data_IF_912599865611
#
_entry.id   IF_912599865611
#
_cell.length_a   1.000
_cell.length_b   1.000
_cell.length_c   1.000
_cell.angle_alpha   90.00
_cell.angle_beta   90.00
_cell.angle_gamma   90.00
#
_symmetry.space_group_name_H-M   'P 1'
#
loop_
_entity.id
_entity.type
_entity.pdbx_description
1 polymer ?
#
# COMPACT_ATOMS: atom_id res chain seq x y z
N UNK A 1 17.99 -2.58 0.28
CA UNK A 1 16.72 -3.51 -0.06
C UNK A 1 17.47 -4.15 -1.96
N UNK A 2 18.34 -4.68 -1.08
CA UNK A 2 19.54 -5.82 -1.89
C UNK A 2 19.53 -6.68 -0.88
N UNK A 3 18.65 -7.80 -1.08
CA UNK A 3 19.09 -9.07 -1.17
C UNK A 3 17.93 -10.38 -0.94
N UNK A 4 17.24 -10.20 -2.08
CA UNK A 4 16.13 -11.19 -2.69
C UNK A 4 15.91 -11.25 -3.97
N UNK A 5 17.08 -11.53 -4.85
CA UNK A 5 16.88 -12.23 -6.20
C UNK A 5 18.29 -13.70 -5.85
N UNK A 6 17.71 -14.17 -5.08
CA UNK A 6 18.09 -15.84 -5.34
C UNK A 6 17.91 -16.06 -6.74
N UNK A 7 19.50 -16.18 -7.45
CA UNK A 7 20.12 -16.90 -8.39
C UNK A 7 19.17 -17.96 -8.91
N UNK A 8 18.46 -18.26 -9.90
CA UNK A 8 17.46 -19.34 -10.72
C UNK A 8 19.04 -19.97 -11.20
N UNK A 9 19.39 -21.15 -10.24
CA UNK A 9 20.08 -22.16 -10.58
C UNK A 9 20.21 -22.58 -12.07
N UNK A 10 20.49 -22.12 -12.88
CA UNK A 10 20.66 -22.48 -14.42
C UNK A 10 20.79 -24.12 -14.57
N UNK A 11 21.62 -24.27 -13.88
CA UNK A 11 22.71 -25.66 -13.33
C UNK A 11 22.16 -27.01 -13.07
N UNK A 12 20.98 -27.19 -12.57
CA UNK A 12 20.10 -28.55 -11.89
C UNK A 12 19.48 -29.05 -13.75
N UNK A 13 20.27 -30.37 -13.89
CA UNK A 13 19.99 -31.66 -15.05
C UNK A 13 18.34 -31.57 -14.83
N UNK A 14 17.82 -31.14 -16.01
CA UNK A 14 16.39 -31.24 -15.86
C UNK A 14 16.04 -32.71 -15.50
N UNK A 15 14.88 -33.15 -14.68
CA UNK A 15 14.67 -34.46 -14.42
C UNK A 15 13.33 -34.70 -15.72
N UNK A 16 14.00 -35.25 -16.72
CA UNK A 16 12.53 -35.78 -17.73
C UNK A 16 11.65 -36.77 -17.10
N UNK A 17 11.80 -37.01 -15.78
CA UNK A 17 10.80 -37.90 -15.56
C UNK A 17 9.97 -37.76 -14.41
N UNK A 18 10.11 -36.28 -14.25
CA UNK A 18 9.50 -35.72 -13.40
C UNK A 18 7.97 -35.52 -14.29
N UNK A 19 6.98 -35.82 -12.94
CA UNK A 19 5.53 -35.58 -12.67
C UNK A 19 5.51 -34.23 -12.20
N UNK A 20 4.48 -33.77 -12.73
CA UNK A 20 3.75 -32.49 -11.92
C UNK A 20 2.79 -32.45 -11.53
N UNK A 21 2.45 -32.23 -9.84
CA UNK A 21 1.08 -32.40 -9.01
C UNK A 21 0.23 -30.68 -8.91
N UNK A 22 -0.36 -30.56 -9.88
CA UNK A 22 -0.91 -29.12 -9.40
C UNK A 22 -2.14 -29.10 -8.91
N UNK A 23 -2.48 -27.69 -8.14
CA UNK A 23 -3.70 -27.49 -7.42
C UNK A 23 -5.22 -28.01 -8.18
N UNK A 24 -6.16 -28.87 -6.81
CA UNK A 24 -7.04 -29.02 -8.26
C UNK A 24 -8.37 -27.96 -8.81
N UNK A 25 -8.08 -26.85 -7.78
CA UNK A 25 -8.89 -25.71 -8.36
C UNK A 25 -8.02 -24.38 -8.86
N UNK A 26 -7.93 -25.43 -10.16
CA UNK A 26 -7.28 -23.93 -11.02
C UNK A 26 -8.63 -23.21 -12.33
N UNK A 27 -8.46 -21.87 -12.22
CA UNK A 27 -9.43 -21.18 -13.34
C UNK A 27 -8.59 -21.02 -14.62
N UNK A 28 -8.97 -21.36 -15.64
CA UNK A 28 -8.87 -20.99 -16.57
C UNK A 28 -9.74 -19.72 -17.59
N UNK A 29 -8.96 -18.82 -17.99
CA UNK A 29 -9.60 -17.45 -18.37
C UNK A 29 -8.84 -16.90 -19.64
N UNK A 30 -9.40 -17.02 -21.19
CA UNK A 30 -9.66 -16.40 -22.15
C UNK A 30 -9.54 -14.92 -21.84
N UNK A 31 -8.31 -14.01 -22.19
CA UNK A 31 -8.47 -12.78 -22.16
C UNK A 31 -7.27 -12.07 -23.17
N UNK A 32 -8.26 -11.84 -24.69
CA UNK A 32 -7.61 -11.75 -25.28
C UNK A 32 -7.32 -13.07 -26.11
N UNK A 33 -6.07 -13.14 -26.93
CA UNK A 33 -5.28 -14.12 -27.42
C UNK A 33 -4.56 -15.06 -26.41
N UNK A 34 -4.91 -14.91 -25.39
CA UNK A 34 -3.94 -15.36 -23.90
C UNK A 34 -4.63 -15.81 -23.05
N UNK A 35 -4.29 -17.07 -22.71
CA UNK A 35 -4.75 -17.87 -21.81
C UNK A 35 -4.21 -17.56 -19.83
N UNK A 36 -4.82 -17.31 -19.11
CA UNK A 36 -4.21 -17.37 -17.86
C UNK A 36 -4.93 -18.72 -16.92
N UNK A 37 -3.86 -19.07 -16.66
CA UNK A 37 -3.96 -20.40 -15.87
C UNK A 37 -3.85 -20.18 -14.20
N UNK A 38 -5.33 -19.92 -13.54
CA UNK A 38 -5.25 -19.24 -12.18
C UNK A 38 -5.20 -19.78 -11.43
N UNK A 39 -4.57 -19.95 -9.88
CA UNK A 39 -4.82 -20.68 -8.52
C UNK A 39 -5.04 -19.32 -7.81
N UNK A 40 -6.27 -19.45 -7.45
CA UNK A 40 -6.67 -18.13 -6.62
C UNK A 40 -5.70 -18.56 -4.97
N UNK A 41 -6.51 -19.59 -4.59
CA UNK A 41 -6.00 -19.82 -3.29
C UNK A 41 -4.34 -19.37 -3.12
N UNK A 42 -3.61 -20.20 -4.06
CA UNK A 42 -2.08 -19.65 -3.91
C UNK A 42 -1.52 -18.52 -3.99
N UNK A 43 -2.34 -17.32 -5.00
CA UNK A 43 -2.36 -15.79 -5.39
C UNK A 43 -1.27 -16.23 -6.56
N UNK A 44 -0.77 -17.24 -7.46
CA UNK A 44 -0.48 -17.39 -8.67
C UNK A 44 -1.37 -17.77 -9.78
N UNK A 45 0.02 -17.43 -10.98
CA UNK A 45 -1.14 -17.21 -12.43
C UNK A 45 0.29 -17.79 -13.55
N UNK A 46 -0.60 -18.37 -14.64
CA UNK A 46 0.31 -18.87 -15.67
C UNK A 46 -0.37 -18.01 -16.43
N UNK A 47 0.55 -17.62 -17.67
CA UNK A 47 0.32 -16.44 -19.02
C UNK A 47 0.77 -17.34 -19.96
N UNK A 48 -0.58 -17.90 -20.88
CA UNK A 48 0.07 -19.04 -21.63
C UNK A 48 -1.09 -18.86 -22.93
N UNK A 49 -0.28 -18.80 -24.23
CA UNK A 49 -1.03 -18.98 -25.83
C UNK A 49 -1.90 -20.31 -25.82
N UNK A 50 -2.31 -20.67 -26.95
CA UNK A 50 -3.35 -21.70 -26.62
C UNK A 50 -2.29 -23.24 -27.06
N UNK A 51 -1.26 -22.51 -27.95
CA UNK A 51 -0.68 -24.58 -27.45
C UNK A 51 0.49 -24.31 -26.60
N UNK A 52 0.46 -23.74 -25.87
CA UNK A 52 1.20 -23.58 -23.91
C UNK A 52 0.35 -24.19 -22.92
N UNK A 53 -0.89 -24.08 -23.40
CA UNK A 53 -2.01 -24.48 -22.69
C UNK A 53 -2.58 -25.61 -23.44
N UNK A 54 -2.38 -26.38 -24.08
CA UNK A 54 -2.54 -27.57 -24.73
C UNK A 54 -1.11 -28.87 -23.88
N UNK A 55 -0.08 -27.99 -23.80
CA UNK A 55 0.82 -28.60 -23.30
C UNK A 55 0.89 -28.62 -21.68
N UNK A 56 0.75 -27.25 -21.80
CA UNK A 56 0.22 -27.31 -20.04
C UNK A 56 -1.01 -28.78 -19.13
N UNK A 57 -1.98 -28.82 -19.87
CA UNK A 57 -3.54 -29.53 -19.77
C UNK A 57 -2.88 -31.14 -20.10
N UNK A 58 -1.21 -31.31 -20.31
CA UNK A 58 -0.86 -32.66 -20.58
C UNK A 58 0.33 -33.19 -19.09
N UNK A 59 0.70 -31.94 -18.43
CA UNK A 59 1.50 -31.90 -17.18
C UNK A 59 0.12 -32.09 -16.23
N UNK A 60 -1.07 -31.16 -16.45
CA UNK A 60 -2.22 -31.47 -15.65
C UNK A 60 -2.65 -32.74 -15.73
N UNK A 61 -2.65 -33.72 -16.38
CA UNK A 61 -3.10 -35.10 -17.08
C UNK A 61 -1.68 -36.09 -16.22
N UNK A 62 -0.93 -35.52 -15.82
CA UNK A 62 0.33 -36.43 -14.89
C UNK A 62 1.22 -36.93 -16.34
N UNK A 63 1.60 -36.49 -17.10
CA UNK A 63 2.44 -36.76 -18.05
C UNK A 63 3.98 -36.32 -17.80
N UNK A 64 4.58 -37.53 -17.88
CA UNK A 64 6.13 -36.67 -17.22
C UNK A 64 6.55 -35.53 -18.35
N UNK A 65 7.85 -35.01 -18.02
CA UNK A 65 8.70 -34.28 -18.90
C UNK A 65 9.11 -35.00 -20.45
N UNK A 66 9.62 -35.99 -20.28
CA UNK A 66 9.84 -36.52 -21.47
C UNK A 66 8.44 -37.47 -22.64
N UNK A 67 7.11 -37.23 -22.02
CA UNK A 67 6.13 -37.52 -22.19
C UNK A 67 5.78 -36.49 -23.02
N UNK A 68 5.80 -35.40 -22.81
CA UNK A 68 5.28 -34.55 -23.23
C UNK A 68 5.99 -33.71 -24.10
N UNK A 69 7.50 -33.97 -23.93
CA UNK A 69 8.78 -33.04 -25.13
C UNK A 69 8.62 -34.85 -26.36
N UNK A 70 8.68 -35.21 -26.01
CA UNK A 70 8.51 -36.43 -27.34
C UNK A 70 7.29 -36.15 -28.24
N UNK A 71 6.23 -35.18 -27.94
CA UNK A 71 5.04 -35.23 -28.76
C UNK A 71 4.52 -33.54 -28.64
N UNK A 72 5.58 -32.74 -28.37
CA UNK A 72 5.20 -31.29 -28.64
C UNK A 72 6.64 -30.40 -29.06
N UNK A 73 6.17 -29.59 -29.57
CA UNK A 73 7.54 -28.63 -29.85
C UNK A 73 8.20 -28.38 -28.63
N UNK A 74 9.54 -28.44 -28.69
CA UNK A 74 10.44 -28.40 -27.51
C UNK A 74 10.65 -27.06 -26.94
N UNK A 75 10.37 -25.72 -27.80
CA UNK A 75 10.30 -24.34 -27.25
C UNK A 75 9.14 -24.08 -26.06
N UNK A 76 7.73 -24.60 -27.09
CA UNK A 76 6.83 -24.41 -26.31
C UNK A 76 6.77 -24.91 -25.34
N UNK A 77 7.17 -26.47 -25.12
CA UNK A 77 7.23 -27.10 -23.82
C UNK A 77 8.24 -26.24 -22.47
N UNK A 78 9.62 -25.45 -22.93
CA UNK A 78 10.68 -24.96 -22.11
C UNK A 78 9.66 -23.86 -21.49
N UNK A 79 8.86 -23.08 -22.41
CA UNK A 79 8.33 -21.99 -22.14
C UNK A 79 7.03 -22.48 -20.80
N UNK A 80 6.46 -23.27 -20.71
CA UNK A 80 5.72 -23.53 -20.15
C UNK A 80 6.23 -24.30 -18.94
N UNK A 81 7.38 -24.71 -18.48
CA UNK A 81 8.09 -25.35 -17.69
C UNK A 81 8.92 -24.24 -16.98
N UNK A 82 9.28 -22.88 -17.86
CA UNK A 82 10.18 -22.14 -17.03
C UNK A 82 9.06 -21.28 -16.17
N UNK A 83 7.21 -21.53 -17.15
CA UNK A 83 6.64 -20.79 -16.20
C UNK A 83 6.73 -21.62 -14.38
N UNK A 84 5.81 -22.39 -14.82
CA UNK A 84 5.84 -23.26 -13.98
C UNK A 84 6.87 -23.05 -12.38
N UNK A 85 8.16 -23.40 -13.16
CA UNK A 85 9.58 -23.69 -12.16
C UNK A 85 9.41 -22.06 -11.53
N UNK A 86 9.62 -21.21 -12.09
CA UNK A 86 9.83 -19.32 -11.85
C UNK A 86 8.87 -19.08 -10.50
N UNK A 87 7.51 -19.64 -11.25
CA UNK A 87 6.43 -19.16 -10.24
C UNK A 87 6.21 -20.11 -8.95
N UNK A 88 7.07 -21.38 -8.85
CA UNK A 88 7.13 -22.33 -8.18
C UNK A 88 5.23 -22.79 -8.15
N UNK A 89 4.80 -22.49 -9.10
CA UNK A 89 3.15 -22.69 -9.23
C UNK A 89 2.83 -23.94 -8.86
N UNK A 90 3.34 -25.25 -8.74
CA UNK A 90 2.76 -26.64 -7.97
C UNK A 90 2.45 -26.34 -6.67
N UNK A 91 3.59 -25.96 -5.70
CA UNK A 91 3.80 -25.28 -4.50
C UNK A 91 3.15 -24.15 -4.13
N UNK A 92 2.62 -22.72 -4.42
CA UNK A 92 3.13 -21.53 -4.01
C UNK A 92 3.11 -21.54 -2.80
N UNK A 93 4.18 -20.62 -2.04
CA UNK A 93 4.38 -20.44 -0.84
C UNK A 93 3.74 -18.76 -0.68
N UNK A 94 2.42 -19.01 0.38
CA UNK A 94 2.23 -17.90 0.61
C UNK A 94 2.99 -17.18 2.15
N UNK A 95 2.74 -16.03 2.12
CA UNK A 95 3.72 -15.25 3.41
C UNK A 95 2.05 -14.23 4.28
N UNK A 96 2.31 -14.78 5.35
CA UNK A 96 1.10 -14.01 6.31
C UNK A 96 2.17 -13.12 6.45
N UNK A 97 1.47 -11.68 6.52
CA UNK A 97 2.17 -10.93 7.38
C UNK A 97 1.51 -10.34 8.48
N UNK A 98 1.92 -10.77 9.72
CA UNK A 98 1.64 -10.60 11.00
C UNK A 98 2.05 -8.97 11.98
N UNK A 99 3.15 -8.29 10.51
CA UNK A 99 3.55 -7.38 11.67
C UNK A 99 2.33 -5.95 11.85
N UNK A 100 2.02 -5.76 13.28
CA UNK A 100 1.27 -4.94 14.09
C UNK A 100 2.11 -3.29 13.92
N UNK A 101 1.44 -3.09 12.96
CA UNK A 101 1.90 -1.16 12.93
C UNK A 101 0.79 -0.36 13.47
N UNK A 102 0.64 0.37 13.80
CA UNK A 102 -0.57 1.56 14.20
C UNK A 102 -0.12 2.91 13.79
N UNK A 103 -0.95 4.00 13.56
CA UNK A 103 -0.90 5.21 13.07
C UNK A 103 -1.43 5.61 14.70
N UNK A 104 -0.78 7.00 14.98
CA UNK A 104 -0.89 7.81 16.05
C UNK A 104 -1.17 9.14 15.46
N UNK A 105 -2.19 10.11 15.83
CA UNK A 105 -2.15 11.32 15.56
C UNK A 105 -2.70 11.98 16.82
N UNK A 106 -0.79 12.38 17.11
CA UNK A 106 -0.87 12.82 18.36
C UNK A 106 -1.33 14.38 18.52
N UNK A 107 -1.68 15.20 17.94
CA UNK A 107 -2.34 16.34 17.97
C UNK A 107 -2.96 16.66 16.90
N UNK A 108 -4.25 17.95 17.19
CA UNK A 108 -4.63 18.44 16.13
C UNK A 108 -4.13 19.41 15.75
N UNK A 109 -3.30 20.45 16.60
CA UNK A 109 -2.70 21.37 16.19
C UNK A 109 -2.00 21.54 15.00
N UNK A 110 -2.29 22.60 14.05
CA UNK A 110 -1.41 23.00 12.71
C UNK A 110 -1.43 24.43 12.32
N UNK A 111 0.20 24.42 12.23
CA UNK A 111 0.38 25.67 11.58
C UNK A 111 0.21 25.86 10.26
N UNK A 112 -1.01 25.38 9.45
CA UNK A 112 -0.64 25.29 8.35
C UNK A 112 -2.43 24.88 8.29
N UNK A 113 -3.08 26.06 7.14
CA UNK A 113 -4.60 26.21 6.95
C UNK A 113 -4.90 25.24 5.60
N UNK A 114 -4.46 24.41 5.38
CA UNK A 114 -4.50 23.44 3.57
C UNK A 114 -6.10 23.42 3.36
N UNK A 115 -6.49 23.56 2.15
CA UNK A 115 -7.53 23.55 1.47
C UNK A 115 -8.20 21.97 1.54
N UNK A 116 -7.32 20.71 1.24
CA UNK A 116 -7.74 20.01 1.39
C UNK A 116 -7.55 18.99 2.56
N UNK A 117 -7.28 19.26 3.90
CA UNK A 117 -7.20 19.14 5.20
C UNK A 117 -8.57 18.50 5.70
N UNK A 118 -8.81 17.01 5.45
CA UNK A 118 -10.34 16.19 5.69
C UNK A 118 -10.06 16.37 7.62
N UNK A 119 -9.10 16.17 8.35
CA UNK A 119 -9.24 16.67 9.44
C UNK A 119 -9.53 18.02 10.04
N UNK A 120 -9.49 19.14 9.22
CA UNK A 120 -9.76 20.34 9.83
C UNK A 120 -8.51 20.93 11.00
N UNK A 121 -7.73 20.16 10.97
CA UNK A 121 -6.22 20.68 11.96
C UNK A 121 -6.26 21.54 12.22
N UNK A 122 -6.09 22.50 13.47
CA UNK A 122 -6.33 23.34 14.08
C UNK A 122 -7.00 24.29 13.61
N UNK A 123 -8.18 23.86 13.69
CA UNK A 123 -9.26 24.48 13.73
C UNK A 123 -10.39 24.34 14.51
N UNK A 124 -9.86 23.17 15.21
CA UNK A 124 -11.08 22.67 16.54
C UNK A 124 -10.42 22.10 17.85
N UNK A 125 -9.77 22.80 19.06
CA UNK A 125 -9.65 22.23 20.44
C UNK A 125 -10.07 21.05 20.63
N UNK A 126 -9.18 20.02 21.11
CA UNK A 126 -9.39 18.57 21.27
C UNK A 126 -8.83 18.19 22.50
N UNK A 127 -9.33 17.80 23.69
CA UNK A 127 -8.28 17.33 25.00
C UNK A 127 -7.59 16.15 24.50
N UNK A 128 -6.11 16.63 24.10
CA UNK A 128 -4.99 15.72 23.68
C UNK A 128 -4.77 14.85 25.21
N UNK A 129 -3.82 13.80 24.96
CA UNK A 129 -3.30 13.04 25.77
C UNK A 129 -2.19 13.68 26.16
N UNK A 130 -2.13 13.46 27.25
CA UNK A 130 -0.56 13.56 27.87
C UNK A 130 0.73 13.06 27.68
N UNK A 131 2.06 13.72 27.71
CA UNK A 131 3.08 12.67 27.43
C UNK A 131 3.13 11.47 28.06
N UNK A 132 2.56 11.73 29.10
CA UNK A 132 3.00 10.22 30.24
C UNK A 132 1.77 9.26 30.05
N UNK A 133 0.65 9.85 29.12
CA UNK A 133 -0.36 8.85 28.60
C UNK A 133 0.32 8.03 27.83
N UNK A 134 0.30 9.04 26.65
CA UNK A 134 0.87 7.90 25.55
C UNK A 134 2.39 7.45 25.69
N UNK A 135 3.23 7.63 26.48
CA UNK A 135 4.27 6.30 27.23
C UNK A 135 3.98 5.39 27.44
N UNK A 136 2.63 5.21 28.67
CA UNK A 136 1.77 4.23 28.91
C UNK A 136 1.44 3.18 27.74
N UNK A 137 0.87 4.14 26.95
CA UNK A 137 0.20 3.33 25.60
C UNK A 137 1.47 2.51 24.62
N UNK A 138 2.15 3.23 24.37
CA UNK A 138 3.26 2.96 23.75
C UNK A 138 4.05 1.68 24.27
N UNK A 139 4.00 1.58 25.51
CA UNK A 139 4.72 0.72 26.33
C UNK A 139 3.41 -0.99 26.32
N UNK A 140 2.53 -0.76 26.81
CA UNK A 140 1.23 -1.76 26.42
C UNK A 140 1.35 -2.19 24.75
N UNK A 141 1.75 -1.39 23.74
CA UNK A 141 1.74 -1.74 22.29
C UNK A 141 3.17 -2.33 22.12
N UNK A 142 4.27 -1.80 22.77
CA UNK A 142 5.21 -3.06 22.52
C UNK A 142 5.19 -4.17 23.23
N UNK A 143 4.44 -4.35 24.50
CA UNK A 143 4.42 -5.31 25.50
C UNK A 143 3.55 -6.19 24.68
N UNK A 144 2.01 -5.72 24.03
CA UNK A 144 1.79 -6.57 23.58
C UNK A 144 1.97 -6.83 21.68
N UNK A 145 3.39 -7.09 21.86
CA UNK A 145 3.76 -7.44 20.08
C UNK A 145 3.78 -6.21 19.02
N UNK A 146 3.46 -5.10 19.64
CA UNK A 146 3.69 -4.21 18.77
C UNK A 146 4.96 -4.17 18.07
N UNK A 147 5.25 -3.47 16.55
CA UNK A 147 6.26 -3.32 15.86
C UNK A 147 6.60 -1.94 14.91
N UNK A 148 5.50 -1.38 14.83
CA UNK A 148 6.08 0.25 13.84
C UNK A 148 4.71 0.74 14.71
N UNK A 149 5.64 2.54 15.21
CA UNK A 149 4.36 3.60 15.18
C UNK A 149 4.47 4.54 13.75
N UNK A 150 3.23 5.06 12.98
CA UNK A 150 3.53 6.01 12.44
C UNK A 150 2.86 7.54 13.07
N UNK A 151 3.45 8.32 13.36
CA UNK A 151 2.83 9.74 14.10
C UNK A 151 3.12 10.62 13.10
N UNK A 152 1.16 10.98 13.21
CA UNK A 152 0.84 12.42 12.05
C UNK A 152 -0.05 12.86 13.39
N UNK A 153 -0.75 13.75 12.58
CA UNK A 153 -2.03 14.40 13.25
C UNK A 153 -2.13 16.00 12.20
N UNK A 154 -2.05 17.36 13.29
CA UNK A 154 -2.22 18.18 12.52
C UNK A 154 -0.72 18.66 12.16
N UNK A 155 0.33 18.87 12.75
CA UNK A 155 1.44 19.21 12.65
C UNK A 155 2.43 18.44 13.88
N UNK A 156 2.85 17.09 13.86
CA UNK A 156 3.38 16.25 14.85
C UNK A 156 4.34 17.52 15.80
N UNK A 157 5.11 18.02 15.15
CA UNK A 157 6.37 19.19 15.83
C UNK A 157 5.77 20.04 16.64
N UNK A 158 4.49 19.98 16.80
CA UNK A 158 3.78 21.01 17.38
C UNK A 158 2.98 20.51 18.77
N UNK A 159 3.30 18.81 18.92
CA UNK A 159 3.19 18.40 20.16
C UNK A 159 3.95 18.69 21.29
N UNK A 160 3.83 19.03 22.62
CA UNK A 160 4.77 19.35 23.89
C UNK A 160 5.26 18.00 24.24
N UNK A 161 6.41 17.68 23.93
CA UNK A 161 7.38 16.41 24.53
C UNK A 161 7.59 15.55 23.36
N UNK A 162 6.98 16.20 21.67
CA UNK A 162 7.27 15.12 20.69
C UNK A 162 8.80 14.68 20.65
N UNK A 163 10.27 15.34 21.09
CA UNK A 163 11.24 14.58 21.07
C UNK A 163 11.76 13.75 21.61
N UNK A 164 10.77 13.78 22.83
CA UNK A 164 10.99 12.62 24.22
C UNK A 164 10.30 11.55 24.07
N UNK A 165 8.93 11.99 23.19
CA UNK A 165 8.39 10.96 23.24
C UNK A 165 8.56 9.90 21.78
N UNK A 166 9.40 10.38 20.80
CA UNK A 166 9.97 9.73 19.76
C UNK A 166 11.21 8.89 20.04
N UNK A 167 12.26 9.25 20.95
CA UNK A 167 13.15 8.98 21.62
C UNK A 167 12.81 7.66 22.62
N UNK A 168 12.14 7.70 23.35
CA UNK A 168 10.92 6.86 24.58
C UNK A 168 10.61 5.23 23.04
N UNK A 169 10.23 6.02 22.19
CA UNK A 169 9.36 4.72 21.53
C UNK A 169 10.28 3.90 20.51
N UNK A 170 11.66 4.70 20.16
CA UNK A 170 12.82 4.15 19.28
C UNK A 170 13.25 3.02 20.79
N UNK A 171 14.01 4.01 22.02
CA UNK A 171 14.14 2.94 22.92
C UNK A 171 13.75 1.72 22.98
N UNK A 172 12.42 1.63 23.15
CA UNK A 172 11.77 -0.01 23.01
C UNK A 172 11.88 -0.49 22.08
N UNK A 173 12.75 0.11 20.50
CA UNK A 173 12.72 -0.72 19.81
C UNK A 173 11.66 -0.89 18.82
N UNK A 174 11.04 -0.05 18.73
CA UNK A 174 9.53 0.27 18.24
C UNK A 174 10.23 1.04 16.68
N UNK A 175 9.72 0.82 15.46
CA UNK A 175 10.38 1.41 14.13
C UNK A 175 9.45 2.58 14.29
N UNK A 176 10.09 3.53 14.13
CA UNK A 176 9.26 5.41 13.90
C UNK A 176 9.04 5.63 12.51
N UNK A 177 8.23 5.89 12.20
CA UNK A 177 7.68 6.76 11.21
C UNK A 177 6.71 8.09 11.30
N UNK A 178 6.75 9.71 10.62
CA UNK A 178 6.66 10.55 10.83
C UNK A 178 6.27 11.04 9.79
N UNK A 179 4.98 11.91 9.71
CA UNK A 179 4.35 12.35 8.48
C UNK A 179 4.16 13.79 9.26
N UNK A 180 5.11 14.47 8.43
CA UNK A 180 4.97 16.62 8.68
C UNK A 180 4.80 17.12 7.19
N UNK A 181 4.03 18.30 7.49
CA UNK A 181 4.67 19.57 6.24
C UNK A 181 5.75 19.65 6.15
N UNK A 182 6.47 19.69 6.94
CA UNK A 182 7.97 19.65 6.56
C UNK A 182 8.46 21.41 7.09
N UNK A 183 7.71 22.15 7.93
CA UNK A 183 7.83 23.75 7.84
C UNK A 183 8.65 24.05 9.14
N UNK A 184 8.53 23.15 10.35
CA UNK A 184 8.52 23.77 11.28
C UNK A 184 10.18 23.43 11.96
N UNK A 185 10.69 22.49 11.09
CA UNK A 185 11.45 21.89 11.41
C UNK A 185 13.35 22.54 11.28
N UNK A 186 14.16 22.77 12.41
CA UNK A 186 14.92 23.38 12.58
C UNK A 186 16.51 22.31 12.40
N UNK A 187 17.37 22.45 12.08
CA UNK A 187 18.93 21.45 11.56
C UNK A 187 19.05 20.86 13.13
N UNK A 188 18.55 21.39 14.34
CA UNK A 188 19.25 20.72 15.69
C UNK A 188 18.15 19.40 15.47
N UNK A 189 16.70 20.00 15.08
CA UNK A 189 15.65 19.14 15.42
C UNK A 189 16.41 17.68 14.48
N UNK A 190 16.75 17.97 13.50
CA UNK A 190 16.38 16.95 12.27
C UNK A 190 18.06 16.49 12.08
N UNK A 191 18.95 16.55 12.90
CA UNK A 191 19.91 16.08 13.26
C UNK A 191 19.80 15.24 14.40
N UNK A 192 18.78 15.48 15.60
CA UNK A 192 18.14 14.82 16.83
C UNK A 192 17.69 13.34 16.03
N UNK A 193 16.40 13.81 15.16
CA UNK A 193 15.45 13.19 14.48
C UNK A 193 16.06 11.88 14.23
N UNK A 194 16.64 12.34 13.13
CA UNK A 194 17.71 11.57 11.98
C UNK A 194 18.21 10.22 12.99
N UNK A 195 18.58 10.02 14.36
CA UNK A 195 19.13 9.24 15.03
C UNK A 195 18.09 8.42 15.43
N UNK A 196 16.48 8.12 15.52
CA UNK A 196 15.75 7.77 16.06
C UNK A 196 14.85 7.23 14.75
N UNK A 197 14.35 7.98 13.61
CA UNK A 197 13.44 7.75 13.14
C UNK A 197 13.93 6.51 11.91
N UNK A 198 12.98 5.86 11.27
CA UNK A 198 13.67 4.63 9.97
C UNK A 198 12.81 6.03 8.63
N UNK A 199 11.87 6.44 8.79
CA UNK A 199 11.35 7.05 7.70
C UNK A 199 10.47 8.40 8.13
N UNK A 200 10.80 9.45 7.17
CA UNK A 200 9.79 10.79 7.20
C UNK A 200 9.16 11.04 5.63
N UNK A 201 7.58 10.91 6.36
CA UNK A 201 7.09 11.41 4.89
C UNK A 201 6.89 13.25 5.12
N UNK A 202 7.06 14.03 4.03
CA UNK A 202 7.19 15.51 4.22
C UNK A 202 5.86 15.34 2.91
N UNK A 203 4.98 16.56 3.46
CA UNK A 203 3.64 16.48 2.28
C UNK A 203 4.08 17.85 1.51
N UNK A 204 3.83 18.18 0.01
CA UNK A 204 4.65 18.89 -0.64
C UNK A 204 3.36 19.64 -1.67
N UNK A 205 2.51 18.83 -2.17
CA UNK A 205 1.10 19.42 -2.77
C UNK A 205 1.09 20.43 -4.47
N UNK A 206 2.75 20.32 -4.26
CA UNK A 206 3.00 21.77 -5.26
C UNK A 206 4.25 20.75 -5.80
N UNK A 207 4.44 22.07 -7.33
CA UNK A 207 5.93 21.69 -8.06
C UNK A 207 6.51 22.68 -7.91
N UNK A 208 6.11 23.89 -7.42
CA UNK A 208 6.47 25.36 -7.44
C UNK A 208 5.50 26.32 -6.28
N UNK A 209 6.22 27.16 -5.63
CA UNK A 209 6.08 28.19 -4.74
C UNK A 209 4.64 28.06 -4.93
N UNK A 210 3.93 28.72 -6.21
CA UNK A 210 2.24 29.22 -6.53
C UNK A 210 1.76 27.80 -6.64
N UNK A 211 2.11 26.60 -7.30
CA UNK A 211 0.97 25.59 -6.98
C UNK A 211 1.43 24.81 -5.62
N UNK A 212 2.06 25.03 -4.53
CA UNK A 212 2.38 24.74 -3.37
C UNK A 212 1.35 25.71 -2.46
N UNK A 213 1.31 27.11 -2.44
CA UNK A 213 0.45 28.06 -2.11
C UNK A 213 -1.06 28.09 -2.43
N UNK A 214 -1.04 27.43 -3.41
CA UNK A 214 -2.78 27.02 -4.02
C UNK A 214 -3.26 26.19 -3.08
N UNK A 215 -2.81 25.15 -2.38
CA UNK A 215 -2.78 24.22 -1.88
C UNK A 215 -3.39 24.15 -0.08
N UNK A 216 -1.76 24.57 -0.10
CA UNK A 216 -1.53 24.50 1.68
C UNK A 216 -1.45 26.02 2.23
N UNK A 217 -2.00 27.02 1.86
CA UNK A 217 -2.68 28.64 2.02
C UNK A 217 -1.04 28.92 2.80
N UNK A 218 0.12 28.81 2.02
CA UNK A 218 1.39 29.33 3.07
C UNK A 218 2.41 29.13 2.00
N UNK A 219 3.46 30.21 2.39
CA UNK A 219 4.44 30.07 1.17
C UNK A 219 5.66 29.60 2.13
N UNK A 220 5.62 28.43 1.87
CA UNK A 220 6.36 27.31 2.13
C UNK A 220 7.06 26.33 1.91
N UNK A 221 7.38 26.69 0.17
CA UNK A 221 7.33 25.47 -0.85
C UNK A 221 9.49 25.18 -0.61
N UNK A 222 9.90 26.01 -0.63
CA UNK A 222 11.29 26.25 -0.76
C UNK A 222 11.60 25.40 0.99
N UNK A 223 11.30 25.73 2.08
CA UNK A 223 11.26 25.43 3.05
C UNK A 223 11.11 23.89 3.20
N UNK A 224 10.16 23.38 3.36
CA UNK A 224 9.86 21.59 2.96
C UNK A 224 10.59 21.05 2.07
N UNK A 225 10.91 21.77 0.86
CA UNK A 225 11.85 20.86 0.10
C UNK A 225 13.52 20.74 1.07
N UNK A 226 13.54 21.61 1.45
CA UNK A 226 15.06 21.82 2.06
C UNK A 226 14.80 20.86 3.36
N UNK A 227 13.90 20.63 3.77
CA UNK A 227 13.95 19.77 5.19
C UNK A 227 13.84 18.36 4.69
N UNK A 228 13.34 18.04 3.50
CA UNK A 228 13.10 16.86 2.63
C UNK A 228 14.72 16.38 2.21
N UNK A 229 15.83 16.86 1.85
CA UNK A 229 17.12 17.41 1.53
C UNK A 229 17.90 17.16 2.64
N UNK A 230 17.68 18.06 3.43
CA UNK A 230 18.16 18.02 4.88
C UNK A 230 17.95 16.10 5.77
N UNK A 231 17.10 15.89 5.58
CA UNK A 231 16.81 14.24 6.23
C UNK A 231 17.41 13.20 5.25
N UNK A 232 17.36 13.66 4.00
CA UNK A 232 17.78 12.40 2.72
C UNK A 232 19.07 12.84 3.15
N UNK A 233 20.05 13.91 3.04
CA UNK A 233 21.30 14.11 3.66
C UNK A 233 22.20 13.05 4.49
N UNK A 234 21.24 12.87 5.82
CA UNK A 234 21.08 12.09 6.86
C UNK A 234 21.22 11.01 7.08
N UNK A 235 20.49 10.23 5.90
CA UNK A 235 20.35 8.58 5.06
C UNK A 235 19.02 8.28 5.75
N UNK A 236 18.18 8.92 6.25
CA UNK A 236 16.57 8.86 6.75
C UNK A 236 16.00 8.42 5.39
N UNK A 237 15.27 7.24 5.32
CA UNK A 237 14.43 7.07 4.17
C UNK A 237 13.47 8.22 4.34
N UNK A 238 13.41 8.71 3.01
CA UNK A 238 12.30 10.38 3.06
C UNK A 238 11.32 9.61 1.98
N UNK A 239 9.67 10.42 2.49
CA UNK A 239 8.69 9.85 1.46
C UNK A 239 8.44 11.51 0.85
N UNK A 240 8.00 11.86 -0.41
CA UNK A 240 7.25 13.31 -0.90
C UNK A 240 6.37 12.78 -1.34
N UNK A 241 5.13 13.60 -0.07
CA UNK A 241 3.54 12.64 -0.60
C UNK A 241 3.11 13.97 -1.41
N UNK A 242 2.01 13.49 -2.31
CA UNK A 242 1.67 14.69 -3.22
C UNK A 242 0.18 14.86 -3.09
N UNK A 243 -0.52 16.06 -3.28
CA UNK A 243 -2.37 15.68 -2.68
C UNK A 243 -2.43 16.95 -3.39
N UNK A 244 -2.58 17.01 -4.90
CA UNK A 244 -2.87 18.36 -5.60
C UNK A 244 -4.50 18.38 -5.48
N UNK A 245 -5.21 19.63 -5.54
CA UNK A 245 -6.83 19.53 -6.27
C UNK A 245 -6.81 19.53 -7.12
N UNK A 246 -8.46 19.50 -7.78
CA UNK A 246 -9.31 19.26 -9.05
C UNK A 246 -8.55 20.31 -10.23
N UNK A 247 -8.41 21.43 -9.36
CA UNK A 247 -8.29 22.80 -9.78
C UNK A 247 -6.89 22.83 -10.78
N UNK A 248 -6.89 23.22 -12.33
CA UNK A 248 -5.84 22.80 -13.14
C UNK A 248 -4.82 21.71 -12.98
N UNK A 249 -5.28 20.63 -13.51
CA UNK A 249 -4.88 19.02 -12.88
C UNK A 249 -3.80 19.34 -14.21
N UNK A 250 -4.38 19.23 -15.49
CA UNK A 250 -3.30 19.51 -16.95
C UNK A 250 -1.87 19.75 -16.53
N UNK A 251 -2.36 21.39 -16.30
CA UNK A 251 -0.85 22.17 -15.60
C UNK A 251 -0.23 21.26 -14.78
N UNK A 252 -0.97 21.06 -13.92
CA UNK A 252 0.06 20.19 -12.63
C UNK A 252 0.74 18.94 -13.12
N UNK A 253 0.00 18.19 -13.72
CA UNK A 253 0.59 17.32 -14.57
C UNK A 253 2.10 17.70 -15.05
N UNK A 254 1.83 18.73 -16.20
CA UNK A 254 2.88 19.22 -17.00
C UNK A 254 4.19 19.32 -15.59
N UNK A 255 3.63 20.28 -14.85
CA UNK A 255 4.67 20.92 -14.08
C UNK A 255 5.53 19.58 -13.02
N UNK A 256 4.69 18.83 -12.23
CA UNK A 256 5.08 17.85 -11.79
C UNK A 256 6.16 16.81 -12.00
N UNK A 257 5.71 16.71 -13.29
CA UNK A 257 6.31 15.65 -14.34
C UNK A 257 7.81 16.42 -14.94
N UNK A 258 8.10 17.54 -14.58
CA UNK A 258 9.42 18.02 -14.59
C UNK A 258 9.97 18.26 -13.69
N UNK A 259 9.29 19.22 -12.44
CA UNK A 259 9.87 18.80 -11.27
C UNK A 259 10.17 17.11 -10.48
N UNK A 260 9.38 16.45 -10.53
CA UNK A 260 9.66 15.01 -10.02
C UNK A 260 10.59 14.31 -10.88
N UNK A 261 11.08 14.60 -12.08
CA UNK A 261 11.92 13.78 -12.88
C UNK A 261 13.23 14.34 -12.79
N UNK A 262 13.36 15.94 -12.58
CA UNK A 262 14.72 16.32 -12.11
C UNK A 262 15.17 16.06 -10.60
N UNK A 263 13.55 16.22 -9.60
CA UNK A 263 14.14 16.04 -7.94
C UNK A 263 14.46 14.53 -7.47
N UNK A 264 14.00 13.19 -8.82
CA UNK A 264 14.37 11.63 -8.39
C UNK A 264 15.72 11.61 -8.87
N UNK A 265 16.06 12.69 -9.76
CA UNK A 265 17.74 12.37 -10.71
C UNK A 265 18.36 13.10 -9.54
N UNK A 266 18.27 13.98 -8.93
CA UNK A 266 19.52 14.05 -8.06
C UNK A 266 18.89 14.10 -6.72
N UNK A 267 17.95 12.87 -6.32
CA UNK A 267 17.90 12.49 -5.21
C UNK A 267 16.93 11.08 -5.65
N UNK A 268 17.64 9.92 -6.06
CA UNK A 268 17.08 8.56 -6.76
C UNK A 268 16.55 7.89 -5.48
N UNK A 269 16.83 7.98 -4.12
CA UNK A 269 16.20 7.18 -3.26
C UNK A 269 14.69 7.83 -2.27
N UNK A 270 14.77 9.12 -2.95
CA UNK A 270 13.24 9.85 -2.56
C UNK A 270 12.66 9.02 -3.14
N UNK A 271 11.27 8.41 -1.91
CA UNK A 271 10.03 7.96 -2.85
C UNK A 271 8.96 9.38 -3.00
N UNK A 272 8.42 9.31 -4.20
CA UNK A 272 6.97 10.41 -4.22
C UNK A 272 6.03 9.50 -4.40
N UNK A 273 5.36 9.94 -3.32
CA UNK A 273 3.89 8.94 -3.32
C UNK A 273 2.74 9.96 -4.09
N UNK A 274 2.24 9.67 -4.49
CA UNK A 274 0.60 10.26 -5.55
C UNK A 274 -0.26 9.83 -4.73
N UNK A 275 -1.26 10.48 -4.40
CA UNK A 275 -2.43 10.14 -3.34
C UNK A 275 -3.31 10.32 -4.35
N UNK A 276 -4.65 8.91 -4.87
CA UNK A 276 -4.79 8.86 -6.23
C UNK A 276 -6.43 9.67 -6.29
N UNK A 277 -7.07 9.99 -4.42
CA UNK A 277 -7.84 10.23 -4.43
C UNK A 277 -7.92 11.73 -3.41
N UNK A 278 -8.67 12.16 -3.85
CA UNK A 278 -9.07 13.84 -2.93
C UNK A 278 -10.45 13.22 -2.01
N UNK A 279 -10.62 12.95 -0.64
CA UNK A 279 -11.36 13.37 0.32
C UNK A 279 -12.03 14.99 0.07
N UNK A 280 -13.58 14.98 1.09
CA UNK A 280 -13.60 16.04 1.60
C UNK A 280 -13.00 16.42 2.32
N UNK A 281 -12.37 18.14 2.07
CA UNK A 281 -11.96 18.64 2.71
C UNK A 281 -12.28 20.20 3.59
N UNK A 282 -11.62 20.84 4.41
CA UNK A 282 -11.62 22.62 4.72
C UNK A 282 -12.60 22.88 3.35
N UNK A 283 -11.88 22.76 2.52
CA UNK A 283 -12.09 23.57 1.01
C UNK A 283 -12.34 22.90 -0.08
N UNK A 284 -12.61 22.00 -0.43
CA UNK A 284 -12.82 21.20 -1.33
C UNK A 284 -13.73 19.97 -0.56
N UNK A 285 -14.64 19.80 -2.30
CA UNK A 285 -15.80 18.64 -1.81
C UNK A 285 -15.08 17.77 -2.71
N UNK A 286 -14.94 15.92 -2.23
CA UNK A 286 -15.32 15.08 -3.10
C UNK A 286 -16.40 15.03 -4.00
N UNK A 287 -16.06 14.62 -5.47
CA UNK A 287 -16.88 14.54 -6.16
C UNK A 287 -16.50 13.41 -6.92
N UNK A 288 -17.46 12.36 -6.85
CA UNK A 288 -17.04 10.64 -7.77
C UNK A 288 -16.57 11.03 -9.59
N UNK A 289 -16.99 12.09 -10.39
CA UNK A 289 -16.56 11.84 -11.46
C UNK A 289 -15.23 12.91 -11.61
N UNK A 290 -15.23 13.62 -10.88
CA UNK A 290 -14.03 14.88 -10.80
C UNK A 290 -12.77 13.65 -10.25
N UNK A 291 -13.49 13.00 -9.25
CA UNK A 291 -11.98 11.70 -8.45
C UNK A 291 -11.69 10.31 -9.80
N UNK A 292 -12.49 10.75 -10.80
CA UNK A 292 -12.33 9.65 -11.23
C UNK A 292 -11.16 9.95 -12.85
N UNK A 293 -11.82 11.54 -12.80
CA UNK A 293 -10.33 12.07 -13.72
C UNK A 293 -9.34 12.49 -13.07
N UNK A 294 -9.24 13.46 -12.28
CA UNK A 294 -8.42 13.03 -10.91
C UNK A 294 -7.23 11.78 -10.66
N UNK A 295 -8.08 10.89 -10.32
CA UNK A 295 -7.48 9.48 -10.78
C UNK A 295 -6.19 9.40 -11.73
N UNK A 296 -7.07 9.42 -13.31
CA UNK A 296 -6.55 8.96 -14.42
C UNK A 296 -5.41 9.96 -14.97
N UNK A 297 -5.08 11.28 -14.61
CA UNK A 297 -4.50 12.08 -14.36
C UNK A 297 -3.03 11.72 -13.67
N UNK A 298 -3.47 11.43 -12.67
CA UNK A 298 -2.45 10.74 -11.48
C UNK A 298 -1.44 9.97 -11.61
N UNK A 299 -2.21 9.06 -12.39
CA UNK A 299 -1.94 7.36 -12.53
C UNK A 299 -1.08 7.65 -13.78
N UNK A 300 -1.53 8.55 -14.41
CA UNK A 300 -0.38 9.25 -15.64
C UNK A 300 0.57 9.78 -15.02
N UNK A 301 0.58 10.21 -14.28
CA UNK A 301 1.69 10.89 -14.10
C UNK A 301 3.08 10.17 -13.31
N UNK A 302 2.18 9.17 -12.29
CA UNK A 302 2.97 8.06 -11.46
C UNK A 302 3.49 6.94 -12.96
N UNK A 303 2.73 6.84 -13.54
CA UNK A 303 3.49 5.91 -14.92
C UNK A 303 4.76 6.77 -15.73
N UNK A 304 4.89 7.84 -16.08
CA UNK A 304 5.51 9.07 -16.48
C UNK A 304 6.89 9.20 -15.39
N UNK A 305 6.33 9.12 -13.79
CA UNK A 305 7.74 9.40 -12.96
C UNK A 305 8.53 7.68 -12.63
N UNK A 306 7.76 6.83 -12.62
CA UNK A 306 8.08 5.51 -12.77
C UNK A 306 7.17 4.55 -13.45
N UNK A 307 8.46 4.69 -14.46
CA UNK A 307 7.29 3.58 -15.58
C UNK A 307 7.03 2.27 -15.72
N UNK A 308 8.08 1.87 -14.43
CA UNK A 308 7.60 -0.07 -14.62
C UNK A 308 6.70 0.48 -12.97
N UNK A 309 6.84 1.04 -12.35
CA UNK A 309 6.03 0.74 -11.03
C UNK A 309 4.65 0.04 -11.22
N UNK A 310 3.97 0.02 -11.94
CA UNK A 310 3.03 -1.06 -11.82
C UNK A 310 3.52 -2.28 -12.08
N UNK A 311 4.22 -2.44 -12.88
CA UNK A 311 5.19 -3.61 -13.15
C UNK A 311 5.61 -4.36 -11.54
N UNK A 312 6.67 -3.25 -11.62
CA UNK A 312 7.53 -4.03 -10.23
C UNK A 312 6.30 -4.04 -9.37
N UNK A 313 5.72 -3.43 -8.93
CA UNK A 313 4.12 -3.87 -8.05
C UNK A 313 3.79 -5.31 -7.99
N UNK A 314 3.23 -5.18 -9.31
CA UNK A 314 2.81 -6.76 -9.50
C UNK A 314 3.56 -7.55 -9.64
N UNK A 315 5.10 -7.73 -9.89
CA UNK A 315 6.07 -9.04 -9.81
C UNK A 315 6.16 -8.78 -8.15
N UNK A 316 6.20 -7.83 -7.65
CA UNK A 316 6.74 -7.46 -6.03
C UNK A 316 5.42 -8.45 -5.31
N UNK A 317 4.35 -8.26 -5.25
CA UNK A 317 3.52 -8.78 -5.32
C UNK A 317 3.05 -10.04 -5.23
N UNK A 318 3.43 -10.80 -6.57
CA UNK A 318 3.09 -12.14 -6.79
C UNK A 318 5.07 -12.48 -6.45
N UNK A 319 6.27 -12.14 -6.66
CA UNK A 319 7.22 -12.74 -6.16
C UNK A 319 6.56 -12.96 -4.46
N UNK A 320 6.65 -12.45 -3.61
CA UNK A 320 5.81 -12.43 -2.11
C UNK A 320 4.70 -13.10 -1.54
N UNK A 321 3.96 -13.30 -2.70
CA UNK A 321 2.99 -14.34 -2.66
C UNK A 321 1.94 -13.98 -1.31
N UNK A 322 1.66 -12.75 -1.18
CA UNK A 322 0.74 -12.14 -0.01
C UNK A 322 -0.41 -12.00 -0.63
N UNK A 323 -1.41 -12.73 0.22
CA UNK A 323 -2.69 -12.59 -0.31
C UNK A 323 -3.38 -11.61 0.37
N UNK A 324 -3.77 -10.51 -0.85
CA UNK A 324 -4.70 -9.19 -0.50
C UNK A 324 -6.10 -9.61 -0.08
N UNK A 325 -6.47 -9.83 1.48
CA UNK A 325 -7.74 -10.26 1.79
C UNK A 325 -8.52 -8.80 1.70
N UNK A 326 -7.87 -7.59 2.21
CA UNK A 326 -8.20 -6.66 2.62
C UNK A 326 -7.29 -5.00 2.37
N UNK A 327 -8.05 -4.21 2.27
CA UNK A 327 -7.74 -2.46 1.88
C UNK A 327 -6.55 -2.10 3.25
N UNK A 328 -6.34 -3.28 4.28
CA UNK A 328 -5.77 -2.45 5.67
C UNK A 328 -7.12 -1.57 6.02
N UNK A 329 -8.32 -2.05 6.15
CA UNK A 329 -9.42 -2.03 7.11
C UNK A 329 -9.35 -2.81 8.13
N UNK A 330 -9.59 -2.66 9.73
CA UNK A 330 -9.15 -3.16 10.97
C UNK A 330 -7.58 -2.80 11.51
N UNK A 331 -6.91 -2.06 10.73
CA UNK A 331 -5.46 -1.64 11.23
C UNK A 331 -5.87 -0.60 12.44
N UNK A 332 -5.32 0.07 13.00
CA UNK A 332 -5.79 0.58 14.37
C UNK A 332 -4.70 2.16 13.82
N UNK A 333 -5.93 2.75 14.32
CA UNK A 333 -5.31 4.40 14.26
C UNK A 333 -6.14 5.31 15.81
N UNK A 334 -4.93 5.90 16.08
CA UNK A 334 -5.69 6.52 17.49
C UNK A 334 -5.57 7.98 17.24
N UNK A 335 -6.74 8.91 17.67
CA UNK A 335 -6.82 10.34 18.05
C UNK A 335 -6.26 10.44 18.57
N UNK A 336 -5.76 12.38 19.05
CA UNK A 336 -4.90 13.00 20.14
C UNK A 336 -5.75 12.45 21.31
N UNK A 337 -6.90 12.47 21.63
CA UNK A 337 -7.78 12.45 22.64
C UNK A 337 -7.94 10.30 22.59
N UNK A 338 -7.33 9.74 21.97
CA UNK A 338 -7.47 8.08 22.50
C UNK A 338 -8.25 7.99 21.58
N UNK A 339 -9.14 8.50 20.97
CA UNK A 339 -10.33 7.65 20.18
C UNK A 339 -9.69 6.62 19.14
N UNK A 340 -10.25 5.35 19.36
CA UNK A 340 -9.69 4.28 18.15
C UNK A 340 -10.56 4.16 17.04
N UNK A 341 -9.65 4.05 15.27
CA UNK A 341 -10.71 3.97 14.70
C UNK A 341 -9.98 2.85 13.61
N UNK A 342 -10.65 2.25 12.65
CA UNK A 342 -10.15 1.02 12.01
C UNK A 342 -9.52 0.83 10.89
N UNK A 343 -9.24 2.47 10.90
CA UNK A 343 -8.12 2.94 9.53
C UNK A 343 -7.45 4.08 9.93
N UNK A 344 -6.73 4.41 9.08
CA UNK A 344 -5.81 5.54 9.03
C UNK A 344 -6.37 7.03 8.60
N UNK A 345 -7.44 6.41 8.10
CA UNK A 345 -8.46 7.64 7.93
C UNK A 345 -9.54 7.77 8.61
N UNK A 346 -9.47 8.68 9.70
CA UNK A 346 -10.14 8.96 10.79
C UNK A 346 -11.58 9.52 10.56
N UNK A 347 -12.81 9.07 10.42
CA UNK A 347 -13.85 9.39 10.03
C UNK A 347 -14.77 8.79 11.85
N UNK A 348 -15.76 9.73 12.03
CA UNK A 348 -16.83 9.29 12.96
C UNK A 348 -17.36 7.40 12.70
N UNK A 349 -17.57 7.48 11.11
CA UNK A 349 -17.78 5.80 10.80
C UNK A 349 -17.26 4.87 11.11
N UNK A 350 -16.23 5.00 11.53
CA UNK A 350 -14.94 4.01 11.77
C UNK A 350 -14.14 3.89 13.29
N UNK A 351 -15.14 4.42 14.05
CA UNK A 351 -14.37 5.05 15.17
C UNK A 351 -14.97 3.63 16.14
N UNK A 352 -14.20 3.13 16.60
CA UNK A 352 -14.28 1.53 18.05
C UNK A 352 -14.26 1.77 18.99
N UNK A 353 -13.48 2.75 19.86
CA UNK A 353 -13.53 2.69 21.28
C UNK A 353 -12.23 3.95 21.80
N UNK A 354 -12.15 3.94 22.62
CA UNK A 354 -11.09 4.86 23.18
C UNK A 354 -9.80 3.90 24.12
N UNK A 355 -8.69 4.16 23.84
CA UNK A 355 -7.64 3.74 24.48
C UNK A 355 -7.08 3.22 25.93
N UNK A 356 -7.46 4.65 26.61
CA UNK A 356 -7.79 4.26 27.75
C UNK A 356 -8.54 3.52 28.58
N UNK A 357 -9.59 2.29 27.43
CA UNK A 357 -10.35 1.77 28.22
C UNK A 357 -10.27 0.52 27.80
N UNK A 358 -9.15 0.05 26.62
CA UNK A 358 -9.27 -0.93 26.12
C UNK A 358 -7.20 -1.32 26.18
N UNK A 359 -7.08 -2.73 26.62
CA UNK A 359 -5.78 -2.88 26.05
C UNK A 359 -4.92 -3.63 24.83
N UNK A 360 -3.87 -3.19 24.33
CA UNK A 360 -3.25 -3.45 22.99
C UNK A 360 -3.64 -4.80 23.16
N UNK A 361 -3.45 -5.89 23.69
CA UNK A 361 -3.74 -7.06 23.58
C UNK A 361 -5.20 -7.41 23.11
N UNK A 362 -6.04 -7.03 23.95
CA UNK A 362 -7.60 -7.05 23.40
C UNK A 362 -8.08 -6.47 21.87
N UNK A 363 -7.34 -5.32 22.19
CA UNK A 363 -7.56 -4.33 20.52
C UNK A 363 -6.91 -4.93 19.53
N UNK A 364 -5.83 -5.74 19.54
CA UNK A 364 -5.46 -6.42 18.36
C UNK A 364 -6.35 -7.89 18.14
N UNK A 365 -6.94 -8.78 18.89
CA UNK A 365 -7.68 -9.40 18.97
C UNK A 365 -9.02 -8.51 17.82
N UNK A 366 -9.34 -7.38 18.64
CA UNK A 366 -10.70 -6.97 17.92
C UNK A 366 -10.30 -6.40 16.44
N UNK A 367 -9.19 -6.53 16.27
CA UNK A 367 -8.53 -5.43 14.95
C UNK A 367 -8.44 -6.95 14.14
N UNK A 368 -7.66 -8.12 14.84
CA UNK A 368 -7.91 -8.63 13.48
C UNK A 368 -9.28 -9.52 13.53
N UNK A 369 -10.26 -9.53 14.48
CA UNK A 369 -11.62 -9.93 13.68
C UNK A 369 -12.05 -9.20 12.86
N UNK A 370 -12.28 -8.08 13.14
CA UNK A 370 -12.21 -6.95 11.91
C UNK A 370 -11.99 -7.05 10.58
N UNK A 371 -10.38 -7.19 10.82
CA UNK A 371 -9.60 -7.39 9.65
C UNK A 371 -10.41 -8.95 9.01
N UNK A 372 -10.83 -10.09 9.19
CA UNK A 372 -11.15 -11.19 9.15
C UNK A 372 -12.68 -10.68 8.64
N UNK A 373 -13.75 -10.60 9.60
CA UNK A 373 -14.94 -10.03 8.77
C UNK A 373 -15.38 -9.41 7.58
N UNK A 374 -14.43 -8.25 7.64
CA UNK A 374 -14.24 -7.63 6.20
C UNK A 374 -13.19 -7.79 5.30
N UNK A 375 -12.90 -8.89 4.99
CA UNK A 375 -11.84 -9.52 3.93
C UNK A 375 -12.79 -10.11 2.99
N UNK A 376 -12.03 -10.49 1.68
CA UNK A 376 -12.60 -11.12 0.54
C UNK A 376 -13.65 -12.02 0.75
N UNK A 377 -12.97 -12.81 1.72
CA UNK A 377 -13.67 -14.04 1.78
C UNK A 377 -15.12 -13.99 2.22
N UNK A 378 -15.21 -12.86 2.98
CA UNK A 378 -16.58 -12.61 3.50
C UNK A 378 -17.66 -11.60 3.08
N UNK A 379 -17.29 -11.09 1.45
CA UNK A 379 -18.30 -10.84 0.66
C UNK A 379 -18.73 -11.85 -0.49
N UNK A 380 -20.23 -11.80 0.09
CA UNK A 380 -20.93 -12.26 -0.84
C UNK A 380 -20.34 -12.51 -2.59
N UNK A 381 -20.03 -11.39 -3.27
CA UNK A 381 -19.18 -11.23 -4.51
C UNK A 381 -17.75 -11.97 -5.01
N UNK A 382 -17.32 -10.95 -3.89
CA UNK A 382 -15.42 -11.31 -3.77
C UNK A 382 -15.24 -12.74 -3.58
N UNK A 383 -15.78 -13.87 -2.60
CA UNK A 383 -15.52 -14.75 -2.20
C UNK A 383 -15.52 -15.87 -3.53
N UNK A 384 -16.48 -15.63 -4.40
CA UNK A 384 -16.21 -16.44 -5.67
C UNK A 384 -15.50 -16.23 -6.48
N UNK A 385 -14.49 -14.66 -6.64
CA UNK A 385 -14.15 -14.26 -7.31
C UNK A 385 -12.47 -14.99 -7.45
N UNK A 386 -12.24 -15.19 -8.95
CA UNK A 386 -10.74 -15.99 -9.65
C UNK A 386 -9.41 -15.47 -8.91
N UNK A 387 -9.80 -13.81 -8.78
CA UNK A 387 -8.64 -12.91 -8.61
C UNK A 387 -8.68 -12.02 -7.00
N UNK A 388 -9.90 -12.63 -6.07
CA UNK A 388 -10.04 -12.08 -5.13
C UNK A 388 -8.67 -11.36 -4.21
N UNK A 389 -8.05 -12.15 -3.99
CA UNK A 389 -6.76 -12.25 -3.21
C UNK A 389 -5.43 -11.41 -3.75
N UNK A 390 -5.72 -10.94 -5.09
CA UNK A 390 -5.03 -9.86 -6.36
C UNK A 390 -5.75 -9.00 -6.26
N UNK A 391 -6.88 -8.30 -5.61
CA UNK A 391 -7.73 -7.72 -6.20
C UNK A 391 -7.73 -6.81 -4.73
N UNK A 392 -7.68 -7.53 -3.06
CA UNK A 392 -8.25 -7.57 -2.16
C UNK A 392 -9.60 -6.79 -1.93
N UNK A 393 -10.33 -6.67 -2.82
CA UNK A 393 -11.92 -5.82 -2.62
C UNK A 393 -12.28 -4.63 -2.99
N UNK A 394 -10.90 -3.61 -2.30
CA UNK A 394 -11.13 -2.40 -2.65
C UNK A 394 -11.21 -1.54 -1.30
N UNK A 395 -11.47 -0.20 -1.21
CA UNK A 395 -11.44 0.42 0.13
C UNK A 395 -13.35 0.02 0.75
N UNK A 396 -12.68 -0.60 2.01
CA UNK A 396 -13.96 -0.77 2.60
C UNK A 396 -15.11 0.66 3.20
N UNK A 397 -14.18 1.76 3.20
CA UNK A 397 -15.07 3.25 3.84
C UNK A 397 -15.80 3.58 2.71
N UNK A 398 -15.50 3.50 1.69
CA UNK A 398 -16.36 3.24 -0.19
C UNK A 398 -17.79 3.26 0.05
N UNK A 399 -18.53 2.65 1.11
CA UNK A 399 -19.53 1.92 0.94
C UNK A 399 -20.46 2.30 2.33
N UNK A 400 -21.43 2.85 1.72
CA UNK A 400 -22.42 3.94 2.80
C UNK A 400 -22.80 2.67 3.73
N UNK A 401 -23.43 2.83 4.96
CA UNK A 401 -23.92 1.86 5.20
C UNK A 401 -23.17 0.98 6.67
N UNK A 402 -21.64 0.90 6.65
CA UNK A 402 -21.17 -0.15 7.48
C UNK A 402 -20.81 0.90 8.12
N UNK A 403 -21.67 0.85 9.68
CA UNK A 403 -21.22 1.86 11.13
C UNK A 403 -20.68 0.73 12.25
N UNK A 404 -20.98 -0.84 12.07
CA UNK A 404 -21.24 -1.03 12.70
C UNK A 404 -20.24 -2.88 12.77
N UNK A 405 -19.53 -3.50 13.91
CA UNK A 405 -19.27 -4.89 13.44
C UNK A 405 -20.33 -5.82 12.72
N UNK A 406 -21.18 -5.73 13.53
CA UNK A 406 -22.50 -6.65 12.98
C UNK A 406 -23.07 -6.05 11.95
N UNK A 407 -22.69 -4.54 11.29
CA UNK A 407 -23.50 -4.62 9.81
C UNK A 407 -21.95 -4.94 9.05
N UNK A 408 -20.87 -5.42 9.05
CA UNK A 408 -19.90 -5.46 8.41
C UNK A 408 -19.76 -6.93 7.51
N UNK A 409 -21.08 -8.06 8.43
CA UNK A 409 -21.10 -8.97 8.20
C UNK A 409 -21.61 -9.82 6.73
N UNK A 410 -20.59 -9.88 6.02
CA UNK A 410 -21.38 -10.30 4.41
C UNK A 410 -21.37 -9.47 3.56
N UNK A 411 -21.85 -8.07 3.68
CA UNK A 411 -22.76 -7.38 2.67
C UNK A 411 -21.61 -6.06 2.17
N UNK A 412 -21.01 -5.79 2.83
CA UNK A 412 -19.81 -4.55 2.36
C UNK A 412 -20.03 -4.14 0.45
N UNK A 413 -20.22 -5.06 -0.27
CA UNK A 413 -19.91 -5.08 -1.29
C UNK A 413 -20.95 -5.72 -2.51
N UNK A 414 -22.10 -4.75 -3.26
CA UNK A 414 -22.96 -6.01 -3.45
C UNK A 414 -22.40 -5.56 -5.12
N UNK A 415 -21.71 -5.34 -5.46
CA UNK A 415 -21.58 -5.44 -6.77
C UNK A 415 -19.47 -4.93 -7.37
N UNK A 416 -19.16 -5.78 -8.05
CA UNK A 416 -17.63 -5.61 -8.44
C UNK A 416 -17.67 -4.02 -9.63
N UNK A 417 -16.85 -3.08 -9.31
CA UNK A 417 -16.35 -2.15 -10.33
C UNK A 417 -16.19 -2.73 -11.85
N UNK A 418 -17.52 -1.94 -12.89
CA UNK A 418 -17.58 -2.82 -14.35
C UNK A 418 -15.68 -2.28 -14.60
N UNK A 419 -15.15 -3.25 -15.70
CA UNK A 419 -13.81 -3.21 -15.98
C UNK A 419 -12.78 -3.45 -15.40
N UNK A 420 -13.28 -3.99 -13.95
CA UNK A 420 -12.25 -3.71 -12.52
C UNK A 420 -11.54 -5.42 -12.83
N UNK A 421 -12.12 -6.05 -13.04
CA UNK A 421 -11.05 -7.55 -13.67
C UNK A 421 -10.82 -7.61 -14.40
N UNK A 422 -11.22 -7.30 -15.97
CA UNK A 422 -10.41 -6.81 -17.35
C UNK A 422 -9.02 -6.06 -16.74
N UNK A 423 -9.23 -5.36 -15.99
CA UNK A 423 -8.08 -4.66 -16.31
C UNK A 423 -6.74 -5.35 -15.68
N UNK A 424 -7.31 -5.78 -14.36
CA UNK A 424 -6.49 -6.67 -13.78
C UNK A 424 -5.88 -7.72 -14.31
N UNK A 425 -6.97 -8.31 -14.87
CA UNK A 425 -6.51 -10.14 -16.07
C UNK A 425 -5.09 -9.12 -17.09
N UNK A 426 -5.63 -8.14 -17.55
CA UNK A 426 -4.75 -7.10 -18.78
C UNK A 426 -3.13 -7.52 -17.75
N UNK A 427 -2.99 -6.42 -16.20
CA UNK A 427 -1.94 -6.44 -15.66
C UNK A 427 -1.06 -7.48 -15.56
N UNK A 428 -2.13 -9.09 -15.30
CA UNK A 428 -1.32 -10.16 -14.92
C UNK A 428 -0.51 -10.63 -16.34
N UNK A 429 -0.78 -10.30 -17.35
CA UNK A 429 -0.54 -10.38 -18.53
C UNK A 429 0.67 -9.91 -18.64
N UNK A 430 0.73 -8.39 -18.56
CA UNK A 430 1.65 -7.56 -19.07
C UNK A 430 2.82 -7.76 -17.93
N UNK A 431 2.73 -8.14 -16.72
CA UNK A 431 3.37 -8.34 -15.53
C UNK A 431 4.35 -9.98 -16.15
N UNK A 432 3.78 -10.70 -16.77
CA UNK A 432 4.36 -12.02 -16.97
C UNK A 432 5.89 -11.84 -17.99
N UNK A 433 5.49 -10.52 -18.52
CA UNK A 433 6.94 -10.17 -20.12
C UNK A 433 8.19 -9.83 -19.30
N UNK A 434 8.31 -9.04 -17.73
CA UNK A 434 8.67 -9.37 -16.98
C UNK A 434 9.50 -10.06 -16.27
N UNK A 435 9.26 -11.46 -16.16
CA UNK A 435 9.42 -12.58 -15.28
C UNK A 435 10.70 -12.87 -16.38
N UNK A 436 10.86 -12.87 -18.08
CA UNK A 436 11.52 -13.35 -18.95
C UNK A 436 13.24 -11.93 -18.94
N UNK A 437 12.40 -11.17 -18.66
CA UNK A 437 13.75 -9.66 -18.93
C UNK A 437 14.75 -9.64 -17.65
N UNK A 438 14.76 -10.58 -16.65
CA UNK A 438 15.78 -10.51 -15.48
C UNK A 438 16.68 -12.00 -15.63
#
# INVERSE_FOLDING_TARGET
>A
MTDIVEDIPINKELDIEKRYSFPEQLVIRKVYETNLVIYTQGCSWLVLSDAELFVFKQFQCGKSIEEVLSNNNEKIVLSVLTQIEAKKFEHPQIRENNIRNIYIYLTNNCNLRCRHCYMYSGDRHIQELSLEDWKKIILDFKISGGYGITFTGGEVVLYQGFQELIQYTHDLGIKVTILSNGILWTEDMIDFFSLYIEEIQISIDGYDRDSYYAVRQFDGFEKAIATIKAFYQRGVRVCMAVTPLYEKMDDFVIGFEKFGKQFLIDYPNVNIKINMELLDGRNVKSETEKNKKYKKSLKRLTEILYPDYYKQNFILNFSNKTLQKNCGFGEISIAANGDIYWCNRIFELNKAANITDISFSELFDKSNYIQTITDVDHSAICSKCDIKYICGGGCRLQYPGINTAEQFSGFWRNTCPEGRKELLYQKMIESNEYFYEQ
#
